data_IF_028703179187
#
_entry.id   IF_028703179187
#
_cell.length_a   1.000
_cell.length_b   1.000
_cell.length_c   1.000
_cell.angle_alpha   90.00
_cell.angle_beta   90.00
_cell.angle_gamma   90.00
#
_symmetry.space_group_name_H-M   'P 1'
#
loop_
_entity.id
_entity.type
_entity.pdbx_description
1 polymer ?
#
# COMPACT_ATOMS: atom_id res chain seq x y z
N UNK A 1 -12.77 -1.82 -2.47
CA UNK A 1 -11.45 -1.07 -1.29
C UNK A 1 -10.94 -2.45 -0.27
N UNK A 2 -10.94 -3.35 -0.85
CA UNK A 2 -9.77 -4.39 -0.20
C UNK A 2 -8.63 -3.63 -0.48
N UNK A 3 -8.25 -3.23 -1.61
CA UNK A 3 -6.49 -3.12 -1.48
C UNK A 3 -6.04 -2.38 -0.75
N UNK A 4 -6.95 -1.35 -0.55
CA UNK A 4 -6.53 0.20 0.88
C UNK A 4 -6.71 -0.64 2.23
N UNK A 5 -7.51 -1.48 2.28
CA UNK A 5 -7.05 -2.64 4.13
C UNK A 5 -5.90 -2.99 3.51
N UNK A 6 -5.38 -3.61 2.54
CA UNK A 6 -4.43 -4.78 2.51
C UNK A 6 -3.04 -4.01 2.55
N UNK A 7 -2.98 -2.27 2.30
CA UNK A 7 -1.89 -1.19 2.45
C UNK A 7 -1.89 -0.93 4.35
N UNK A 8 -3.06 -0.90 5.16
CA UNK A 8 -2.79 -0.32 6.28
C UNK A 8 -2.54 -2.12 6.63
N UNK A 9 -3.14 -2.85 6.31
CA UNK A 9 -2.24 -4.15 7.29
C UNK A 9 -1.11 -4.12 7.11
N UNK A 10 -0.11 -3.98 5.85
CA UNK A 10 0.97 -3.77 5.27
C UNK A 10 1.89 -2.68 6.44
N UNK A 11 1.17 -1.27 6.27
CA UNK A 11 2.05 -0.34 6.98
C UNK A 11 1.77 -0.87 8.44
N UNK A 12 0.75 -1.48 8.96
CA UNK A 12 0.63 -2.05 10.56
C UNK A 12 1.96 -3.11 10.92
N UNK A 13 2.61 -4.09 9.88
CA UNK A 13 3.44 -4.96 9.80
C UNK A 13 4.83 -4.32 9.89
N UNK A 14 4.90 -3.49 8.82
CA UNK A 14 6.03 -2.40 8.72
C UNK A 14 6.39 -1.96 9.88
N UNK A 15 5.33 -1.25 10.64
CA UNK A 15 5.88 -0.67 12.19
C UNK A 15 6.23 -1.62 13.29
N UNK A 16 5.25 -2.96 13.27
CA UNK A 16 5.61 -3.81 14.22
C UNK A 16 7.19 -4.44 13.47
N UNK A 17 7.71 -4.38 12.51
CA UNK A 17 8.95 -5.40 12.30
C UNK A 17 9.74 -4.85 12.78
N UNK A 18 10.53 -3.60 13.33
CA UNK A 18 11.78 -3.27 14.03
C UNK A 18 11.68 -4.14 14.85
N UNK A 19 10.88 -4.36 15.89
CA UNK A 19 10.89 -5.37 17.03
C UNK A 19 11.24 -6.71 16.66
N UNK A 20 10.51 -7.29 15.50
CA UNK A 20 10.65 -8.77 15.26
C UNK A 20 11.85 -9.13 14.85
N UNK A 21 12.63 -8.19 14.18
CA UNK A 21 13.76 -8.20 13.35
C UNK A 21 14.97 -7.58 14.32
N UNK A 22 14.96 -7.27 15.56
CA UNK A 22 15.63 -6.59 16.51
C UNK A 22 16.70 -5.78 16.39
N UNK A 23 16.03 -4.21 15.76
CA UNK A 23 16.45 -3.80 14.65
C UNK A 23 17.69 -3.32 15.93
N UNK A 24 18.91 -2.86 15.63
CA UNK A 24 20.41 -2.63 16.27
C UNK A 24 20.14 -1.05 17.01
N UNK A 25 20.05 -0.55 18.08
CA UNK A 25 19.87 0.72 18.47
C UNK A 25 20.64 1.50 18.05
N UNK A 26 22.32 1.43 17.81
CA UNK A 26 23.18 2.07 17.11
C UNK A 26 22.30 2.33 15.48
N UNK A 27 22.03 1.48 15.29
CA UNK A 27 20.94 1.93 13.67
C UNK A 27 19.61 2.88 14.10
N UNK A 28 19.86 3.89 14.14
CA UNK A 28 18.71 4.81 14.28
C UNK A 28 18.15 5.29 13.18
N UNK A 29 18.56 5.31 11.94
CA UNK A 29 18.23 5.62 10.31
C UNK A 29 17.52 4.55 10.04
N UNK A 30 17.26 3.24 10.67
CA UNK A 30 16.66 1.67 10.54
C UNK A 30 15.14 2.25 11.09
N UNK A 31 14.83 2.56 12.49
CA UNK A 31 14.22 3.04 12.75
C UNK A 31 13.32 3.91 12.33
N UNK A 32 13.60 4.82 11.80
CA UNK A 32 12.58 6.23 11.46
C UNK A 32 12.89 5.84 9.99
N UNK A 33 13.43 4.85 9.34
CA UNK A 33 12.61 4.34 7.51
C UNK A 33 11.45 3.67 8.17
N UNK A 34 11.85 2.94 8.71
CA UNK A 34 10.00 1.78 8.90
C UNK A 34 8.53 3.08 9.86
N UNK A 35 9.09 3.73 10.73
CA UNK A 35 8.24 4.36 11.37
C UNK A 35 7.48 5.34 10.41
N UNK A 36 8.47 6.08 9.28
CA UNK A 36 7.93 7.18 8.61
C UNK A 36 7.01 6.56 7.25
N UNK A 37 7.54 5.23 7.07
CA UNK A 37 7.14 4.71 5.62
C UNK A 37 5.72 4.39 5.95
N UNK A 38 5.34 3.12 7.36
CA UNK A 38 4.15 2.82 7.66
C UNK A 38 3.20 3.74 7.65
N UNK A 39 3.63 5.14 8.28
CA UNK A 39 3.10 5.89 8.09
C UNK A 39 2.67 7.13 7.12
N UNK A 40 3.20 6.92 6.01
CA UNK A 40 2.83 7.30 5.36
C UNK A 40 2.15 6.56 4.17
N UNK A 41 2.25 5.09 4.14
CA UNK A 41 1.50 4.36 3.75
C UNK A 41 -0.04 4.40 4.33
N UNK A 42 0.17 4.23 5.74
CA UNK A 42 -1.12 4.64 6.00
C UNK A 42 -2.12 5.64 6.08
N UNK A 43 -1.49 6.68 6.03
CA UNK A 43 -2.05 7.98 5.99
C UNK A 43 -2.41 8.18 4.39
N UNK A 44 -1.84 7.78 3.00
CA UNK A 44 -1.89 7.70 2.19
C UNK A 44 -3.31 6.77 1.70
N UNK A 45 -3.49 5.61 2.41
CA UNK A 45 -4.43 4.75 1.93
C UNK A 45 -5.79 5.04 2.74
N UNK A 46 -5.32 5.65 4.07
CA UNK A 46 -6.77 6.23 4.44
C UNK A 46 -7.46 7.65 3.71
N UNK A 47 -6.66 8.29 3.00
CA UNK A 47 -6.51 9.50 2.49
C UNK A 47 -7.33 8.92 0.85
N UNK A 48 -7.09 7.90 0.60
CA UNK A 48 -7.78 7.00 -0.60
C UNK A 48 -9.53 6.97 -0.39
N UNK A 49 -9.69 6.62 0.95
CA UNK A 49 -11.08 6.51 1.51
C UNK A 49 -11.89 7.57 1.12
N UNK A 50 -11.74 8.72 0.96
CA UNK A 50 -11.74 10.05 0.23
C UNK A 50 -12.29 9.94 -1.20
N UNK A 51 -13.60 10.49 -1.43
CA UNK A 51 -13.90 10.31 -2.96
C UNK A 51 -12.81 11.45 -3.56
N UNK A 52 -12.49 12.67 -2.92
CA UNK A 52 -11.49 13.85 -3.66
C UNK A 52 -10.37 13.25 -3.59
N UNK A 53 -9.43 12.26 -2.86
CA UNK A 53 -8.32 11.87 -2.97
C UNK A 53 -8.24 10.42 -2.95
N UNK A 54 -9.07 9.88 -4.15
CA UNK A 54 -9.09 9.15 -4.13
C UNK A 54 -7.71 8.27 -5.46
N UNK A 55 -6.77 8.92 -5.52
CA UNK A 55 -5.54 9.18 -6.46
C UNK A 55 -4.54 8.86 -5.63
N UNK A 56 -4.57 9.65 -4.31
CA UNK A 56 -3.75 9.57 -3.23
C UNK A 56 -2.65 8.24 -2.74
N UNK A 57 -3.10 7.24 -3.28
CA UNK A 57 -3.02 5.75 -3.29
C UNK A 57 -1.86 5.53 -4.35
N UNK A 58 -2.13 6.48 -5.43
CA UNK A 58 -0.46 7.01 -6.19
C UNK A 58 0.66 7.49 -6.00
N UNK A 59 0.98 7.93 -4.76
CA UNK A 59 2.04 8.21 -3.62
C UNK A 59 2.62 7.09 -3.07
N UNK A 60 2.06 6.26 -2.65
CA UNK A 60 2.41 4.68 -2.28
C UNK A 60 3.16 3.83 -3.29
N UNK A 61 3.09 4.58 -4.52
CA UNK A 61 3.88 3.95 -5.54
C UNK A 61 5.62 4.62 -5.44
N UNK A 62 5.82 6.09 -4.85
CA UNK A 62 6.69 6.51 -4.39
C UNK A 62 7.29 5.76 -3.16
N UNK A 63 6.99 5.62 -2.10
CA UNK A 63 7.07 5.15 -1.09
C UNK A 63 7.33 3.82 -1.21
N UNK A 64 6.73 2.88 -1.96
CA UNK A 64 7.34 1.27 -2.38
C UNK A 64 8.62 1.48 -3.13
N UNK A 65 8.84 2.52 -4.19
CA UNK A 65 10.05 2.18 -4.68
C UNK A 65 11.33 3.24 -3.54
N UNK A 66 11.03 3.80 -2.41
CA UNK A 66 11.83 4.29 -1.90
C UNK A 66 12.05 2.82 -1.11
N UNK A 67 11.37 2.11 -0.26
CA UNK A 67 11.77 0.97 0.54
C UNK A 67 12.54 0.19 -0.69
N UNK A 68 12.05 -0.73 -1.51
CA UNK A 68 13.17 -1.15 -2.28
C UNK A 68 14.28 -0.93 -2.63
N UNK A 69 14.37 0.63 -3.18
CA UNK A 69 15.65 1.34 -3.15
C UNK A 69 16.91 1.11 -2.30
N UNK A 70 16.17 1.45 -0.65
CA UNK A 70 16.46 1.88 0.47
C UNK A 70 17.45 0.66 1.12
N UNK A 71 16.46 -0.67 0.64
CA UNK A 71 16.46 -2.22 1.33
C UNK A 71 17.49 -2.54 0.16
N UNK A 72 17.41 -2.14 -1.04
CA UNK A 72 18.85 -2.83 -1.68
C UNK A 72 20.11 -2.04 -1.68
N UNK A 73 20.13 -0.59 -1.54
CA UNK A 73 21.40 0.39 -1.03
C UNK A 73 21.96 -0.06 0.31
N UNK A 74 21.30 -0.49 1.39
CA UNK A 74 21.68 -0.62 2.58
C UNK A 74 22.01 -2.55 2.69
N UNK A 75 21.49 -3.20 1.38
CA UNK A 75 22.02 -4.78 1.30
C UNK A 75 23.36 -4.69 0.80
N UNK A 76 24.82 -5.39 1.60
CA UNK A 76 26.18 -4.73 1.59
C UNK A 76 26.62 -6.19 0.39
N UNK A 77 26.30 -6.30 -1.22
CA UNK A 77 26.61 -7.28 -2.20
C UNK A 77 25.98 -8.75 -1.36
N UNK A 78 25.36 -9.48 -0.60
CA UNK A 78 24.69 -10.40 -0.75
C UNK A 78 23.10 -10.15 -0.16
N UNK A 79 22.73 -11.28 -0.02
CA UNK A 79 20.78 -11.40 0.27
C UNK A 79 20.17 -10.19 1.63
N UNK A 80 21.09 -10.00 1.93
CA UNK A 80 20.50 -8.56 3.05
C UNK A 80 20.54 -9.49 3.96
N UNK A 81 20.24 -8.71 5.25
CA UNK A 81 19.39 -9.26 6.74
C UNK A 81 18.45 -9.13 6.43
N UNK A 82 17.85 -9.85 7.26
CA UNK A 82 15.87 -9.98 7.16
C UNK A 82 15.47 -9.05 6.92
N UNK A 83 16.11 -8.26 7.48
CA UNK A 83 15.25 -6.82 7.85
C UNK A 83 14.88 -5.71 6.60
N UNK A 84 16.43 -5.99 5.79
CA UNK A 84 16.14 -5.39 4.51
C UNK A 84 15.72 -6.25 3.74
N UNK A 85 15.55 -7.52 3.52
CA UNK A 85 14.49 -8.45 2.67
C UNK A 85 13.08 -8.04 2.60
N UNK A 86 13.00 -7.61 4.12
CA UNK A 86 11.37 -7.35 4.72
C UNK A 86 10.63 -5.84 3.98
N UNK A 87 12.13 -5.04 3.94
CA UNK A 87 11.91 -3.66 3.05
C UNK A 87 11.46 -3.64 1.97
N UNK A 88 12.24 -4.51 0.50
CA UNK A 88 12.13 -5.28 -0.14
C UNK A 88 10.55 -5.93 -0.62
N UNK A 89 10.62 -7.27 -0.06
CA UNK A 89 9.13 -7.34 0.15
C UNK A 89 7.90 -6.73 0.28
N UNK A 90 8.00 -5.77 1.11
CA UNK A 90 6.78 -5.14 1.41
C UNK A 90 6.67 -4.19 0.64
N UNK A 91 7.58 -3.51 0.20
CA UNK A 91 7.87 -2.53 -1.49
C UNK A 91 7.36 -3.18 -2.56
N UNK A 92 7.58 -4.12 -2.60
CA UNK A 92 7.03 -5.07 -3.69
C UNK A 92 5.59 -5.26 -3.48
N UNK A 93 4.81 -5.61 -2.43
CA UNK A 93 3.66 -5.97 -2.24
C UNK A 93 2.78 -5.01 -2.39
N UNK A 94 3.69 -3.80 -1.82
CA UNK A 94 2.43 -2.47 -1.77
C UNK A 94 2.61 -1.81 -3.19
N UNK A 95 3.44 -1.90 -3.65
CA UNK A 95 3.58 -1.76 -5.64
C UNK A 95 2.56 -2.40 -6.02
N UNK A 96 2.45 -3.86 -5.92
CA UNK A 96 1.52 -4.49 -7.03
C UNK A 96 0.29 -3.84 -6.45
N UNK A 97 0.11 -4.02 -5.00
CA UNK A 97 -1.48 -3.32 -4.52
C UNK A 97 -1.86 -1.81 -4.80
N UNK A 98 -0.77 -0.97 -5.01
CA UNK A 98 -1.05 0.56 -5.03
C UNK A 98 -1.51 0.40 -6.92
N UNK A 99 -1.38 -0.03 -7.83
CA UNK A 99 -1.76 -0.03 -8.86
C UNK A 99 -3.00 -0.10 -8.91
N UNK A 100 -3.75 -1.22 -8.48
CA UNK A 100 -4.89 -1.34 -8.38
C UNK A 100 -6.03 0.19 -7.80
N UNK A 101 -7.03 0.05 -8.74
CA UNK A 101 -7.62 1.28 -8.21
C UNK A 101 -8.82 0.62 -7.08
N UNK A 102 -9.06 1.35 -6.26
CA UNK A 102 -9.79 1.58 -4.92
C UNK A 102 -11.25 1.31 -5.70
N UNK A 103 -11.69 1.46 -6.57
CA UNK A 103 -13.48 0.87 -6.89
C UNK A 103 -13.03 -0.15 -7.67
N UNK A 104 -11.89 -1.12 -7.54
CA UNK A 104 -11.79 -2.02 -8.45
C UNK A 104 -13.33 -3.23 -8.35
N UNK A 105 -14.20 -3.28 -7.29
CA UNK A 105 -15.41 -3.98 -7.01
C UNK A 105 -16.37 -3.48 -7.88
N UNK A 106 -16.47 -2.02 -8.27
CA UNK A 106 -17.61 -1.48 -9.07
C UNK A 106 -17.19 -1.62 -10.27
N UNK A 107 -18.33 -1.77 -11.52
CA UNK A 107 -18.60 -1.69 -12.85
C UNK A 107 -17.73 -0.61 -13.07
N UNK A 108 -17.20 -0.13 -14.03
CA UNK A 108 -16.63 0.42 -15.09
C UNK A 108 -17.96 2.40 -14.83
N UNK A 109 -17.52 2.89 -14.30
CA UNK A 109 -18.31 4.47 -14.67
C UNK A 109 -19.66 4.14 -16.12
N UNK A 110 -18.99 4.24 -17.02
CA UNK A 110 -19.73 4.25 -18.76
C UNK A 110 -20.68 2.66 -18.08
N UNK A 111 -20.33 1.85 -17.96
CA UNK A 111 -21.25 0.85 -17.58
C UNK A 111 -22.40 1.60 -17.01
N UNK A 112 -22.20 1.87 -15.94
CA UNK A 112 -23.15 2.16 -14.42
C UNK A 112 -24.24 3.20 -15.38
N UNK A 113 -23.70 4.32 -16.23
CA UNK A 113 -24.53 5.00 -17.01
C UNK A 113 -25.36 4.68 -18.12
N UNK A 114 -24.40 3.81 -18.25
CA UNK A 114 -25.28 3.08 -20.00
C UNK A 114 -26.55 2.37 -19.51
N UNK A 115 -26.46 1.21 -18.36
CA UNK A 115 -27.12 0.78 -17.31
C UNK A 115 -28.41 1.58 -17.12
N UNK A 116 -27.97 2.99 -16.70
CA UNK A 116 -29.39 3.79 -15.88
C UNK A 116 -29.90 4.18 -17.05
N UNK A 117 -29.20 4.24 -18.04
CA UNK A 117 -29.99 5.51 -19.21
C UNK A 117 -30.46 4.10 -20.53
N UNK A 118 -30.45 3.17 -20.17
CA UNK A 118 -31.03 1.93 -20.72
C UNK A 118 -31.42 0.36 -20.80
N UNK A 119 -30.74 0.25 -19.53
CA UNK A 119 -31.17 -0.69 -18.63
C UNK A 119 -32.38 -1.23 -17.67
N UNK A 120 -33.63 -1.40 -18.25
CA UNK A 120 -34.60 -2.47 -18.00
C UNK A 120 -34.35 -2.73 -16.06
N UNK A 121 -35.39 -1.88 -15.95
CA UNK A 121 -36.11 -2.37 -14.30
C UNK A 121 -36.00 -3.29 -13.46
N UNK A 122 -35.07 -4.18 -14.14
CA UNK A 122 -34.98 -5.82 -13.12
C UNK A 122 -32.86 -6.18 -13.13
N UNK A 123 -32.52 -5.53 -12.27
CA UNK A 123 -31.49 -6.57 -11.44
C UNK A 123 -31.90 -5.92 -9.98
N UNK A 124 -32.10 -7.29 -9.36
CA UNK A 124 -32.23 -7.05 -7.47
C UNK A 124 -31.81 -6.59 -6.71
N UNK A 125 -32.17 -5.46 -6.11
CA UNK A 125 -31.36 -5.09 -4.47
C UNK A 125 -30.45 -6.02 -4.05
N UNK A 126 -29.14 -5.96 -4.13
CA UNK A 126 -28.79 -6.81 -3.20
C UNK A 126 -28.91 -6.59 -1.79
N UNK A 127 -29.13 -7.74 -1.38
CA UNK A 127 -29.54 -7.61 0.41
C UNK A 127 -27.82 -6.97 1.26
#
# INVERSE_FOLDING_TARGET
>A
MWPRTVEVMLACWLAISPFIFNHDDSKWSWWWNDWITALLIAVFALLSFVRQTRRAHLLELLVAAWLIGFGWATSSGGLGAPAQQNWICVGLLILMVAVIPSDCVKPPEKWREWNERHGTGRVGRPV
#
